data_IF_529580750451
#
_entry.id   IF_529580750451
#
_cell.length_a   1.000
_cell.length_b   1.000
_cell.length_c   1.000
_cell.angle_alpha   90.00
_cell.angle_beta   90.00
_cell.angle_gamma   90.00
#
_symmetry.space_group_name_H-M   'P 1'
#
loop_
_entity.id
_entity.type
_entity.pdbx_description
1 polymer ?
#
# COMPACT_ATOMS: atom_id res chain seq x y z
N UNK A 1 -11.00 16.17 -12.39
CA UNK A 1 -11.25 15.15 -13.28
C UNK A 1 -9.82 14.82 -14.31
N UNK A 2 -9.28 13.75 -13.86
CA UNK A 2 -8.16 12.87 -14.25
C UNK A 2 -8.37 11.60 -14.60
N UNK A 3 -9.55 11.18 -14.67
CA UNK A 3 -9.21 9.19 -15.22
C UNK A 3 -8.52 9.26 -16.58
N UNK A 4 -7.45 9.23 -16.54
CA UNK A 4 -6.49 9.08 -17.73
C UNK A 4 -6.93 7.60 -18.13
N UNK A 5 -7.74 7.02 -18.64
CA UNK A 5 -8.10 6.00 -19.15
C UNK A 5 -6.63 5.65 -20.06
N UNK A 6 -5.58 4.85 -19.82
CA UNK A 6 -4.41 4.88 -20.78
C UNK A 6 -5.00 4.05 -21.85
N UNK A 7 -5.42 4.08 -22.73
CA UNK A 7 -6.10 3.43 -24.35
C UNK A 7 -4.19 2.82 -24.78
N UNK A 8 -3.54 2.09 -24.42
CA UNK A 8 -2.87 1.66 -24.96
C UNK A 8 -2.71 1.43 -26.18
N UNK A 9 -2.38 1.70 -27.47
CA UNK A 9 -2.56 1.89 -28.79
C UNK A 9 -2.15 0.18 -28.95
N UNK A 10 -2.96 -0.39 -29.51
CA UNK A 10 -2.17 -1.64 -30.49
C UNK A 10 -0.87 -1.93 -30.50
N UNK A 11 -0.68 -1.18 -31.58
CA UNK A 11 0.79 -0.96 -32.31
C UNK A 11 1.64 -0.66 -31.39
N UNK A 12 1.92 0.12 -30.11
CA UNK A 12 3.00 -0.06 -29.26
C UNK A 12 3.56 -1.29 -28.66
N UNK A 13 4.65 -0.73 -27.79
CA UNK A 13 5.19 -2.05 -27.03
C UNK A 13 4.10 -2.79 -26.44
N UNK A 14 3.50 -1.70 -25.33
CA UNK A 14 2.69 -2.59 -24.65
C UNK A 14 1.34 -2.84 -24.99
N UNK A 15 0.57 -2.06 -26.25
CA UNK A 15 -0.35 -2.60 -26.93
C UNK A 15 0.35 -4.33 -28.06
N UNK A 16 1.08 -4.72 -28.17
CA UNK A 16 1.49 -5.92 -28.60
C UNK A 16 2.24 -7.15 -27.11
N UNK A 17 2.64 -6.53 -26.34
CA UNK A 17 2.78 -7.17 -25.43
C UNK A 17 1.18 -7.43 -24.39
N UNK A 18 0.43 -6.91 -24.42
CA UNK A 18 -1.50 -7.21 -24.24
C UNK A 18 -1.97 -8.45 -24.94
N UNK A 19 -1.23 -8.32 -26.40
CA UNK A 19 -1.94 -8.19 -27.31
C UNK A 19 -1.37 -10.56 -26.87
N UNK A 20 0.30 -10.44 -26.84
CA UNK A 20 0.73 -12.09 -26.58
C UNK A 20 0.19 -12.42 -25.17
N UNK A 21 -0.30 -11.62 -24.56
CA UNK A 21 -0.66 -12.01 -22.77
C UNK A 21 -2.02 -13.01 -23.11
N UNK A 22 -1.53 -14.29 -22.26
CA UNK A 22 -2.84 -15.44 -22.21
C UNK A 22 -3.25 -15.60 -20.54
N UNK A 23 -2.47 -14.85 -19.84
CA UNK A 23 -3.34 -15.14 -18.41
C UNK A 23 -2.58 -13.83 -17.67
N UNK A 24 -3.29 -13.36 -16.74
CA UNK A 24 -3.09 -11.96 -15.99
C UNK A 24 -3.76 -12.32 -14.47
N UNK A 25 -2.92 -12.10 -13.40
CA UNK A 25 -2.87 -12.17 -12.22
C UNK A 25 -3.21 -10.87 -11.71
N UNK A 26 -4.19 -10.56 -11.11
CA UNK A 26 -4.73 -9.44 -10.46
C UNK A 26 -4.59 -9.70 -9.03
N UNK A 27 -3.70 -9.61 -8.00
CA UNK A 27 -3.60 -9.40 -6.81
C UNK A 27 -3.84 -8.26 -6.01
N UNK A 28 -4.30 -8.47 -4.82
CA UNK A 28 -5.34 -7.47 -3.45
C UNK A 28 -6.90 -6.90 -4.47
N UNK A 29 -7.26 -7.59 -5.16
CA UNK A 29 -8.65 -7.22 -6.10
C UNK A 29 -9.38 -6.62 -5.24
N UNK A 30 -9.77 -6.67 -3.73
CA UNK A 30 -10.37 -6.06 -2.96
C UNK A 30 -10.07 -4.68 -2.34
N UNK A 31 -8.85 -4.41 -3.06
CA UNK A 31 -8.67 -2.67 -2.84
C UNK A 31 -8.79 -2.26 -3.97
N UNK A 32 -9.18 -3.11 -5.02
CA UNK A 32 -8.89 -2.31 -6.42
C UNK A 32 -10.78 -1.72 -6.93
N UNK A 33 -10.56 -0.33 -7.04
CA UNK A 33 -11.99 0.01 -7.74
C UNK A 33 -12.25 -1.03 -9.14
N UNK A 34 -13.87 -1.17 -9.24
CA UNK A 34 -14.23 -1.82 -10.34
C UNK A 34 -13.90 -0.89 -11.42
N UNK A 35 -14.28 0.53 -11.86
CA UNK A 35 -13.67 1.31 -12.80
C UNK A 35 -12.28 0.81 -13.29
N UNK A 36 -11.67 0.53 -12.70
CA UNK A 36 -9.76 -0.11 -13.16
C UNK A 36 -10.18 -1.12 -14.22
N UNK A 37 -11.11 -2.05 -13.47
CA UNK A 37 -10.72 -3.43 -13.90
C UNK A 37 -11.96 -3.53 -14.96
N UNK A 38 -12.60 -2.33 -15.14
CA UNK A 38 -13.48 -2.65 -16.81
C UNK A 38 -12.80 -1.72 -17.45
N UNK A 39 -12.03 -0.82 -16.85
CA UNK A 39 -11.48 -0.22 -18.33
C UNK A 39 -10.58 -1.19 -19.33
N UNK A 40 -9.72 -1.86 -18.22
CA UNK A 40 -8.62 -2.61 -18.19
C UNK A 40 -9.61 -4.13 -19.46
N UNK A 41 -10.99 -4.56 -18.92
CA UNK A 41 -11.73 -5.02 -19.65
C UNK A 41 -11.78 -4.32 -21.07
N UNK A 42 -12.07 -3.59 -21.32
CA UNK A 42 -12.57 -2.51 -22.18
C UNK A 42 -11.42 -2.47 -23.12
N UNK A 43 -10.50 -1.97 -22.65
CA UNK A 43 -8.98 -1.65 -23.48
C UNK A 43 -8.22 -3.24 -23.91
N UNK A 44 -8.31 -4.48 -23.12
CA UNK A 44 -8.45 -5.60 -23.77
C UNK A 44 -9.13 -6.20 -25.06
N UNK A 45 -10.49 -6.23 -24.51
CA UNK A 45 -11.26 -6.13 -26.01
C UNK A 45 -10.81 -5.32 -27.13
N UNK A 46 -10.73 -4.11 -26.83
CA UNK A 46 -9.95 -3.02 -27.86
C UNK A 46 -8.88 -3.99 -29.04
N UNK A 47 -7.49 -4.23 -28.06
CA UNK A 47 -6.81 -4.01 -28.13
C UNK A 47 -6.55 -5.46 -28.90
N UNK A 48 -6.78 -6.70 -28.58
CA UNK A 48 -7.03 -8.08 -29.20
C UNK A 48 -8.48 -8.14 -30.23
N UNK A 49 -9.07 -7.08 -30.55
CA UNK A 49 -10.62 -7.41 -31.50
C UNK A 49 -11.09 -8.39 -31.06
N UNK A 50 -11.88 -8.21 -29.58
CA UNK A 50 -12.07 -9.58 -28.71
C UNK A 50 -13.22 -9.47 -28.14
N UNK A 51 -14.63 -9.55 -28.13
CA UNK A 51 -15.43 -9.12 -27.28
C UNK A 51 -15.95 -9.60 -26.04
N UNK A 52 -15.11 -10.56 -25.81
CA UNK A 52 -15.07 -11.79 -24.50
C UNK A 52 -14.36 -10.68 -23.68
N UNK A 53 -15.30 -10.98 -22.45
CA UNK A 53 -14.46 -10.69 -21.02
C UNK A 53 -12.90 -10.75 -21.21
N UNK A 54 -12.25 -9.84 -20.70
CA UNK A 54 -10.72 -8.91 -20.87
C UNK A 54 -10.37 -9.92 -22.20
N UNK A 55 -10.53 -9.30 -23.15
CA UNK A 55 -10.61 -9.77 -25.02
C UNK A 55 -10.19 -11.38 -25.04
N UNK A 56 -10.84 -12.06 -24.46
CA UNK A 56 -10.77 -13.68 -24.17
C UNK A 56 -9.38 -14.11 -23.21
N UNK A 57 -9.05 -13.18 -22.25
CA UNK A 57 -7.67 -13.68 -21.31
C UNK A 57 -8.20 -13.94 -20.53
N UNK A 58 -7.15 -15.45 -20.10
CA UNK A 58 -7.73 -15.71 -18.63
C UNK A 58 -7.11 -15.37 -17.29
N UNK A 59 -8.34 -14.60 -16.42
CA UNK A 59 -7.36 -13.76 -15.89
C UNK A 59 -8.18 -14.19 -14.49
N UNK A 60 -7.24 -14.15 -13.53
CA UNK A 60 -6.78 -14.93 -11.63
C UNK A 60 -7.17 -13.85 -10.97
N UNK A 61 -7.98 -13.15 -10.16
CA UNK A 61 -8.00 -12.59 -9.06
C UNK A 61 -7.74 -13.00 -7.84
N UNK A 62 -6.92 -12.62 -7.38
CA UNK A 62 -6.60 -12.74 -5.74
C UNK A 62 -6.72 -11.73 -4.86
N UNK A 63 -7.19 -12.00 -3.66
CA UNK A 63 -7.72 -11.27 -2.44
C UNK A 63 -8.28 -11.52 -1.57
N UNK A 64 -8.44 -11.09 -0.56
CA UNK A 64 -9.32 -11.02 0.59
C UNK A 64 -10.38 -10.17 1.18
N UNK A 65 -11.39 -10.36 0.31
CA UNK A 65 -12.70 -9.33 1.09
C UNK A 65 -13.01 -9.18 2.55
N UNK A 66 -12.30 -10.02 3.21
CA UNK A 66 -12.42 -9.32 4.62
C UNK A 66 -11.19 -8.51 5.20
N UNK A 67 -10.42 -7.94 4.20
CA UNK A 67 -9.22 -6.70 4.29
C UNK A 67 -10.02 -5.52 3.95
N UNK A 68 -9.00 -4.76 3.41
CA UNK A 68 -9.28 -3.34 2.74
C UNK A 68 -10.39 -3.14 1.51
N UNK A 69 -10.91 -2.63 1.78
CA UNK A 69 -11.85 -2.29 0.59
C UNK A 69 -11.37 -0.77 -0.66
N UNK A 70 -11.73 -0.69 -1.61
CA UNK A 70 -11.49 0.32 -1.94
C UNK A 70 -11.08 1.60 -1.40
N UNK A 71 -10.49 2.50 -1.62
CA UNK A 71 -10.37 3.97 -0.81
C UNK A 71 -11.16 4.47 -1.75
N UNK A 72 -12.54 5.64 -1.55
CA UNK A 72 -13.12 6.73 -2.59
C UNK A 72 -12.91 7.83 -1.32
N UNK A 73 -12.45 8.80 -1.63
CA UNK A 73 -12.37 9.86 -1.05
C UNK A 73 -14.00 10.27 -1.12
N UNK A 74 -13.90 11.13 0.53
CA UNK A 74 -15.44 11.41 0.68
C UNK A 74 -16.91 10.53 -0.03
N UNK A 75 -16.34 9.14 0.06
CA UNK A 75 -17.11 7.98 -0.41
C UNK A 75 -18.04 7.58 0.98
N UNK A 76 -19.24 7.53 0.78
CA UNK A 76 -20.25 7.01 1.95
C UNK A 76 -19.85 5.10 2.17
N UNK A 77 -20.22 4.86 3.00
CA UNK A 77 -19.83 3.46 3.03
C UNK A 77 -20.72 2.40 2.03
N UNK A 78 -22.53 2.36 1.28
CA UNK A 78 -22.41 2.31 0.08
C UNK A 78 -22.07 2.58 -0.91
N UNK A 79 -21.45 3.73 -1.14
CA UNK A 79 -20.89 3.98 -2.31
C UNK A 79 -19.06 2.96 -2.56
N UNK A 80 -18.39 2.86 -1.31
CA UNK A 80 -17.46 2.37 -1.42
C UNK A 80 -17.68 0.76 -1.63
N UNK A 81 -18.96 0.08 -0.76
CA UNK A 81 -19.27 -1.29 -1.28
C UNK A 81 -19.51 -1.59 -3.10
N UNK A 82 -20.11 -0.41 -4.09
CA UNK A 82 -20.22 -0.09 -4.37
C UNK A 82 -19.17 0.20 -6.09
N UNK A 83 -17.74 0.66 -5.39
CA UNK A 83 -16.69 0.39 -6.17
C UNK A 83 -16.13 -0.61 -5.98
N UNK A 84 -16.38 -1.80 -5.42
CA UNK A 84 -15.69 -3.27 -5.48
C UNK A 84 -16.20 -4.05 -6.64
N UNK A 85 -15.02 -4.61 -6.66
CA UNK A 85 -15.39 -5.89 -8.51
C UNK A 85 -16.53 -6.47 -8.24
N UNK A 86 -17.52 -6.96 -6.49
CA UNK A 86 -18.44 -7.90 -6.51
C UNK A 86 -19.41 -7.17 -7.30
N UNK A 87 -19.44 -5.64 -7.41
CA UNK A 87 -20.48 -4.97 -7.93
C UNK A 87 -20.48 -4.16 -9.33
N UNK A 88 -19.40 -5.00 -9.88
CA UNK A 88 -19.24 -4.42 -11.38
C UNK A 88 -19.72 -5.81 -12.32
N UNK A 89 -19.79 -5.46 -13.80
CA UNK A 89 -20.63 -6.24 -14.48
C UNK A 89 -19.69 -7.49 -14.58
N UNK A 90 -18.22 -7.72 -14.29
CA UNK A 90 -17.23 -8.60 -14.60
C UNK A 90 -17.50 -9.73 -13.59
N UNK A 91 -18.03 -9.36 -12.27
CA UNK A 91 -18.71 -10.30 -11.69
C UNK A 91 -19.26 -11.19 -12.02
N UNK A 92 -19.92 -11.19 -12.93
CA UNK A 92 -20.85 -12.53 -13.81
C UNK A 92 -20.23 -13.58 -13.78
N UNK A 93 -19.28 -13.07 -14.75
CA UNK A 93 -18.05 -14.37 -15.15
C UNK A 93 -17.28 -14.88 -14.07
N UNK A 94 -17.35 -14.36 -13.25
CA UNK A 94 -16.09 -15.05 -11.52
C UNK A 94 -16.41 -16.20 -11.44
N UNK A 95 -15.51 -17.07 -11.53
CA UNK A 95 -15.30 -18.24 -10.58
C UNK A 95 -14.95 -18.27 -9.59
N UNK A 96 -15.61 -18.14 -8.40
CA UNK A 96 -15.06 -18.21 -6.72
C UNK A 96 -14.51 -19.43 -6.65
N UNK A 97 -13.08 -19.73 -6.33
CA UNK A 97 -12.06 -20.34 -5.70
C UNK A 97 -11.93 -20.35 -4.12
N UNK A 98 -12.07 -20.69 -3.38
CA UNK A 98 -11.63 -20.65 -1.50
C UNK A 98 -10.36 -21.17 -1.36
N UNK A 99 -9.14 -20.94 -0.87
CA UNK A 99 -8.27 -21.56 0.14
C UNK A 99 -9.01 -21.84 1.27
N UNK A 100 -8.67 -23.10 1.87
CA UNK A 100 -9.31 -23.58 3.00
C UNK A 100 -7.96 -23.67 3.92
N UNK A 101 -6.77 -23.63 3.36
CA UNK A 101 -5.57 -23.64 4.64
C UNK A 101 -5.03 -22.76 4.79
N UNK A 102 -4.64 -22.34 6.38
CA UNK A 102 -3.74 -21.31 6.14
C UNK A 102 -2.47 -21.68 6.38
N UNK A 103 -1.56 -21.40 5.14
CA UNK A 103 -0.61 -21.91 5.46
C UNK A 103 0.68 -21.22 6.19
N UNK A 104 0.76 -20.29 6.87
CA UNK A 104 1.34 -19.45 7.52
C UNK A 104 0.96 -19.88 8.69
N UNK A 105 0.32 -20.09 9.66
CA UNK A 105 -0.12 -21.09 10.91
C UNK A 105 0.71 -22.27 10.69
N UNK A 106 0.32 -22.91 9.87
CA UNK A 106 1.33 -24.57 9.77
C UNK A 106 2.97 -24.02 9.54
N UNK A 107 3.37 -23.55 9.00
CA UNK A 107 4.93 -23.45 8.50
C UNK A 107 5.32 -22.35 9.72
N UNK A 108 4.68 -21.33 10.31
CA UNK A 108 5.60 -20.77 11.36
C UNK A 108 5.26 -21.41 13.31
N UNK A 109 4.00 -22.42 12.71
CA UNK A 109 3.61 -22.87 14.44
C UNK A 109 3.12 -21.81 15.42
N UNK A 110 2.83 -20.98 14.56
CA UNK A 110 1.65 -19.64 15.38
C UNK A 110 0.02 -20.39 16.16
N UNK A 111 0.23 -19.86 17.33
CA UNK A 111 -0.91 -20.39 18.03
C UNK A 111 -2.26 -20.65 17.60
N UNK A 112 -2.84 -22.20 17.39
CA UNK A 112 -4.30 -22.14 16.54
C UNK A 112 -5.33 -21.08 17.07
N UNK A 113 -5.56 -20.48 18.01
CA UNK A 113 -5.84 -19.38 19.12
C UNK A 113 -5.92 -17.86 18.28
N UNK A 114 -5.03 -17.45 18.51
CA UNK A 114 -4.11 -16.33 17.47
C UNK A 114 -4.99 -16.47 15.73
N UNK A 115 -4.78 -17.65 15.24
CA UNK A 115 -5.28 -17.55 14.04
C UNK A 115 -6.88 -17.40 14.29
N UNK A 116 -7.50 -18.33 14.96
CA UNK A 116 -9.07 -18.14 15.29
C UNK A 116 -9.64 -16.88 15.77
N UNK A 117 -8.90 -16.15 16.13
CA UNK A 117 -8.82 -14.66 16.91
C UNK A 117 -8.84 -14.22 15.39
N UNK A 118 -8.19 -13.62 14.27
CA UNK A 118 -7.77 -13.52 13.72
C UNK A 118 -8.95 -13.34 12.38
N UNK A 119 -9.59 -14.96 12.31
CA UNK A 119 -10.66 -15.58 11.81
C UNK A 119 -11.83 -14.59 12.40
N UNK A 120 -12.13 -14.69 13.46
CA UNK A 120 -13.34 -14.04 14.04
C UNK A 120 -13.38 -12.68 13.50
N UNK A 121 -12.23 -11.97 13.74
CA UNK A 121 -12.43 -10.02 13.36
C UNK A 121 -12.41 -10.25 11.93
N UNK A 122 -12.00 -10.75 10.91
CA UNK A 122 -12.14 -10.83 9.52
C UNK A 122 -13.80 -11.18 9.39
N UNK A 123 -14.35 -12.17 9.99
CA UNK A 123 -15.73 -12.60 10.09
C UNK A 123 -16.73 -11.27 10.23
N UNK A 124 -15.93 -10.65 11.09
CA UNK A 124 -16.82 -9.64 11.73
C UNK A 124 -18.09 -10.54 13.05
N UNK A 125 -17.20 -11.43 13.61
CA UNK A 125 -18.05 -12.03 14.03
C UNK A 125 -17.10 -12.47 15.58
N UNK A 126 -16.77 -11.53 15.88
CA UNK A 126 -15.45 -11.29 17.25
C UNK A 126 -16.21 -10.32 18.21
N UNK A 127 -16.04 -10.11 19.49
CA UNK A 127 -16.54 -9.29 20.42
C UNK A 127 -16.30 -8.46 19.96
N UNK A 128 -17.61 -7.30 19.41
CA UNK A 128 -17.35 -6.13 19.12
C UNK A 128 -18.81 -5.01 20.26
N UNK A 129 -18.14 -4.25 20.48
CA UNK A 129 -18.89 -3.00 21.23
C UNK A 129 -19.18 -1.94 20.30
N UNK A 130 -20.63 -1.22 19.72
CA UNK A 130 -20.60 -0.11 19.48
C UNK A 130 -19.72 1.06 19.64
N UNK A 131 -19.25 1.82 19.01
CA UNK A 131 -18.45 2.96 19.09
C UNK A 131 -19.08 4.24 18.08
N UNK A 132 -18.37 4.95 18.10
CA UNK A 132 -18.53 6.62 16.97
C UNK A 132 -17.97 6.09 15.76
N UNK A 133 -18.70 6.57 14.73
CA UNK A 133 -18.22 5.81 13.34
C UNK A 133 -18.52 4.35 13.34
N UNK A 134 -18.84 3.33 14.09
CA UNK A 134 -18.23 1.92 13.81
C UNK A 134 -18.39 0.89 15.10
N UNK A 135 -17.62 0.19 15.11
CA UNK A 135 -17.44 -1.00 16.28
C UNK A 135 -16.07 -0.94 16.87
N UNK A 136 -16.07 -1.23 17.99
CA UNK A 136 -14.86 -1.39 18.69
C UNK A 136 -14.36 -3.26 18.85
N UNK A 137 -13.08 -3.92 18.35
CA UNK A 137 -13.13 -5.23 18.70
C UNK A 137 -12.04 -5.25 19.81
N UNK A 138 -12.80 -6.28 20.64
CA UNK A 138 -11.74 -6.45 21.71
C UNK A 138 -10.62 -7.29 21.56
N UNK A 139 -9.53 -6.96 22.20
CA UNK A 139 -8.31 -7.35 21.42
C UNK A 139 -7.95 -8.67 23.41
N UNK A 140 -6.97 -9.41 22.63
CA UNK A 140 -6.45 -10.30 23.96
C UNK A 140 -5.56 -9.44 24.77
N UNK A 141 -5.75 -9.60 26.21
CA UNK A 141 -4.75 -8.76 26.97
C UNK A 141 -3.37 -8.77 27.03
N UNK A 142 -2.83 -9.75 26.59
CA UNK A 142 -1.44 -10.05 25.91
C UNK A 142 -1.24 -9.59 24.50
N UNK A 143 -2.20 -9.19 23.86
CA UNK A 143 -1.87 -8.40 22.15
C UNK A 143 -1.77 -6.39 22.31
N UNK A 144 -2.03 -6.27 23.70
CA UNK A 144 -1.65 -4.26 23.99
C UNK A 144 -0.87 -3.89 24.67
N UNK A 145 -0.39 -2.63 24.48
CA UNK A 145 0.34 -2.03 24.82
C UNK A 145 -0.03 -0.67 26.00
N UNK A 146 0.22 -0.05 26.24
CA UNK A 146 -0.69 0.85 27.28
C UNK A 146 0.05 2.44 26.71
N UNK A 147 0.89 2.18 26.71
CA UNK A 147 1.78 3.54 25.73
C UNK A 147 2.59 3.33 24.53
N UNK A 148 2.38 4.32 23.93
CA UNK A 148 3.13 4.29 22.68
C UNK A 148 4.63 4.00 22.41
N UNK A 149 5.25 5.03 23.33
CA UNK A 149 6.65 4.78 23.85
C UNK A 149 7.38 3.01 24.05
N UNK A 150 6.49 2.63 24.49
CA UNK A 150 6.71 1.07 24.98
C UNK A 150 6.32 0.25 23.56
N UNK A 151 5.92 0.27 22.74
CA UNK A 151 5.51 -0.51 21.45
C UNK A 151 6.56 0.29 20.53
N UNK A 152 7.09 1.29 20.59
CA UNK A 152 8.32 1.96 19.63
C UNK A 152 9.71 1.45 20.38
N UNK A 153 10.00 1.25 21.73
CA UNK A 153 11.26 0.51 22.35
C UNK A 153 10.99 -0.63 22.19
N UNK A 154 9.92 -1.62 22.08
CA UNK A 154 9.76 -2.79 22.28
C UNK A 154 10.12 -3.61 20.22
N UNK A 155 9.76 -3.00 19.24
CA UNK A 155 9.76 -3.52 18.12
C UNK A 155 11.14 -2.47 17.35
N UNK A 156 11.74 -1.28 18.02
CA UNK A 156 13.28 -0.89 17.76
C UNK A 156 14.30 -0.95 19.00
N UNK A 157 14.01 -1.47 19.86
CA UNK A 157 15.31 -1.80 20.93
C UNK A 157 16.48 -1.69 20.71
N UNK A 158 17.01 -2.68 19.23
CA UNK A 158 18.11 -3.36 18.18
C UNK A 158 17.58 -2.46 17.08
N UNK A 159 17.91 -1.33 17.25
CA UNK A 159 18.11 -1.03 15.75
C UNK A 159 19.24 -1.34 14.34
N UNK A 160 20.02 -2.60 15.18
CA UNK A 160 20.43 -3.56 14.50
C UNK A 160 19.88 -4.75 14.08
N UNK A 161 18.29 -4.91 14.45
CA UNK A 161 17.98 -6.30 14.08
C UNK A 161 16.80 -6.12 13.50
N UNK A 162 16.97 -5.62 12.40
CA UNK A 162 16.19 -4.63 11.01
C UNK A 162 14.89 -6.06 10.12
N UNK A 163 14.13 -6.38 11.26
CA UNK A 163 12.90 -6.65 10.97
C UNK A 163 11.58 -6.23 11.19
N UNK A 164 11.45 -5.57 11.79
CA UNK A 164 10.48 -5.68 12.38
C UNK A 164 9.17 -3.99 11.92
N UNK A 165 8.16 -4.10 11.76
CA UNK A 165 7.83 -2.86 11.41
C UNK A 165 6.60 -2.33 12.48
N UNK A 166 6.20 -0.73 12.24
CA UNK A 166 5.32 -0.34 12.69
C UNK A 166 4.05 0.01 12.28
N UNK A 167 2.83 -0.43 11.75
CA UNK A 167 1.76 -0.14 11.17
C UNK A 167 0.36 0.88 11.83
N UNK A 168 0.20 2.19 10.71
CA UNK A 168 -0.38 3.33 11.71
C UNK A 168 -2.02 3.25 10.74
N UNK A 169 -3.23 3.17 11.62
CA UNK A 169 -4.55 3.52 10.66
C UNK A 169 -4.42 5.05 10.00
N UNK A 170 -3.43 5.97 10.16
CA UNK A 170 -3.47 7.21 9.18
C UNK A 170 -1.48 7.16 8.84
N UNK A 171 -1.42 8.03 7.65
CA UNK A 171 -0.30 8.80 7.55
C UNK A 171 0.38 9.45 8.45
N UNK A 172 -0.54 10.94 8.86
CA UNK A 172 -0.08 11.77 10.26
C UNK A 172 0.38 11.02 11.36
N UNK A 173 -0.12 10.05 11.73
CA UNK A 173 0.68 9.12 13.07
C UNK A 173 1.41 8.18 12.88
N UNK A 174 1.64 7.67 11.57
CA UNK A 174 3.32 6.78 10.92
C UNK A 174 4.12 7.57 10.84
N UNK A 175 4.22 9.23 10.20
CA UNK A 175 4.80 10.45 10.28
C UNK A 175 5.59 10.58 11.46
N UNK A 176 4.72 10.64 12.65
CA UNK A 176 4.70 11.41 13.90
C UNK A 176 5.62 9.98 14.37
N UNK A 177 5.22 8.60 14.19
CA UNK A 177 6.20 7.65 15.24
C UNK A 177 7.40 7.71 14.19
N UNK A 178 7.60 7.63 12.86
CA UNK A 178 8.93 7.62 12.30
C UNK A 178 10.02 8.99 12.99
N UNK A 179 9.51 10.21 13.33
CA UNK A 179 10.11 11.50 13.54
C UNK A 179 10.47 10.93 15.08
N UNK A 180 9.40 10.75 15.86
CA UNK A 180 10.09 9.68 17.55
C UNK A 180 11.10 9.15 17.07
N UNK A 181 11.02 7.75 16.30
CA UNK A 181 12.27 7.00 16.27
C UNK A 181 13.42 7.47 15.22
N UNK A 182 13.37 8.41 14.51
CA UNK A 182 14.51 9.48 14.27
C UNK A 182 15.14 10.08 15.49
N UNK A 183 14.47 10.82 16.19
CA UNK A 183 15.10 11.54 17.20
C UNK A 183 15.44 10.57 18.57
N UNK A 184 14.92 9.22 18.64
CA UNK A 184 16.07 8.42 19.61
C UNK A 184 17.36 7.70 19.23
N UNK A 185 17.66 7.96 17.72
CA UNK A 185 18.89 7.68 17.10
C UNK A 185 19.33 8.60 17.99
N UNK A 186 20.88 8.09 18.73
CA UNK A 186 21.86 8.63 18.95
C UNK A 186 23.16 9.40 18.14
N UNK A 187 23.28 8.58 17.11
CA UNK A 187 23.86 9.76 15.96
C UNK A 187 23.42 11.33 15.73
N UNK A 188 24.39 12.27 15.49
CA UNK A 188 24.40 13.43 15.31
C UNK A 188 24.42 13.77 13.45
N UNK A 189 24.70 13.04 13.05
CA UNK A 189 25.51 12.61 11.39
C UNK A 189 23.82 12.71 10.79
N UNK A 190 23.44 13.50 10.71
CA UNK A 190 21.78 14.22 9.57
C UNK A 190 22.20 15.43 9.27
N UNK A 191 21.21 15.08 7.52
CA UNK A 191 21.15 15.42 6.49
C UNK A 191 19.72 15.90 6.07
N UNK A 192 19.34 17.29 5.83
CA UNK A 192 18.18 17.70 5.31
C UNK A 192 18.30 17.91 3.87
N UNK A 193 17.07 17.54 3.29
CA UNK A 193 17.14 17.63 1.91
C UNK A 193 15.52 18.16 1.74
N UNK A 194 15.66 19.78 0.85
CA UNK A 194 14.60 20.58 1.00
C UNK A 194 14.25 20.40 -1.04
N UNK A 195 13.05 20.04 -1.63
CA UNK A 195 12.34 20.48 -2.41
C UNK A 195 12.57 22.22 -2.87
N UNK A 196 13.40 22.98 -3.30
CA UNK A 196 13.15 24.21 -4.08
C UNK A 196 12.25 24.24 -4.96
N UNK A 197 10.97 24.76 -4.41
CA UNK A 197 10.38 25.45 -5.76
C UNK A 197 10.51 26.79 -6.11
N UNK A 198 10.59 27.00 -7.07
CA UNK A 198 10.91 27.88 -7.95
C UNK A 198 10.02 28.90 -7.81
N UNK A 199 10.29 30.11 -7.27
CA UNK A 199 9.05 31.33 -7.29
C UNK A 199 8.70 31.68 -8.51
N UNK A 200 7.23 31.10 -9.41
CA UNK A 200 6.01 31.56 -10.25
C UNK A 200 5.49 32.49 -10.28
N UNK A 201 5.39 33.50 -10.92
CA UNK A 201 4.19 34.76 -10.32
C UNK A 201 3.65 34.78 -9.97
N UNK A 202 2.81 33.61 -10.21
CA UNK A 202 1.11 33.62 -10.48
C UNK A 202 1.05 32.01 -9.56
N UNK A 203 1.68 31.27 -8.74
CA UNK A 203 1.43 30.31 -7.72
C UNK A 203 1.50 30.70 -6.23
N UNK A 204 0.29 29.30 -5.58
CA UNK A 204 0.24 29.91 -4.36
C UNK A 204 1.17 29.97 -3.24
N UNK A 205 1.18 30.98 -1.95
CA UNK A 205 1.81 30.46 -1.20
C UNK A 205 3.03 29.87 -0.91
N UNK A 206 3.97 30.00 -0.89
CA UNK A 206 5.31 29.08 -0.67
C UNK A 206 5.03 28.12 0.97
N UNK A 207 4.51 28.22 1.84
CA UNK A 207 3.93 28.08 3.09
C UNK A 207 3.22 26.82 2.68
N UNK A 208 2.20 27.23 1.49
CA UNK A 208 0.86 26.34 1.68
C UNK A 208 1.49 25.06 0.82
N UNK A 209 2.59 25.44 -0.41
CA UNK A 209 3.59 24.12 -1.14
C UNK A 209 4.05 23.48 -0.35
N UNK A 210 4.43 24.25 0.62
CA UNK A 210 5.19 23.29 1.51
C UNK A 210 4.84 22.36 2.28
N UNK A 211 3.53 22.12 2.64
CA UNK A 211 2.28 21.45 3.46
C UNK A 211 2.27 20.49 2.57
N UNK A 212 1.94 20.15 1.79
CA UNK A 212 1.77 19.26 0.47
C UNK A 212 2.71 18.50 0.72
N UNK A 213 2.15 17.43 1.06
CA UNK A 213 2.66 16.05 1.13
C UNK A 213 1.51 14.77 0.08
N UNK A 214 1.70 15.24 -1.28
CA UNK A 214 0.66 14.10 -1.71
C UNK A 214 1.21 12.79 -1.95
N UNK A 215 -0.06 11.89 -1.97
CA UNK A 215 0.41 10.51 -2.09
C UNK A 215 1.99 9.97 -2.93
N UNK A 216 2.54 9.26 -2.60
CA UNK A 216 3.43 8.63 -3.57
C UNK A 216 4.36 10.19 -3.86
N UNK A 217 5.28 10.53 -3.01
CA UNK A 217 6.04 11.90 -3.52
C UNK A 217 6.82 12.02 -2.08
N UNK A 218 7.82 12.24 -1.47
CA UNK A 218 8.66 12.49 0.04
C UNK A 218 8.28 14.23 0.74
N UNK A 219 7.90 13.85 1.90
CA UNK A 219 7.96 15.96 2.09
C UNK A 219 8.65 16.94 1.96
N UNK A 220 8.25 17.88 1.71
CA UNK A 220 8.98 18.65 1.09
C UNK A 220 10.70 19.18 2.04
N UNK A 221 10.50 18.62 3.33
CA UNK A 221 11.64 18.94 4.08
C UNK A 221 12.00 17.30 4.24
N UNK A 222 12.97 16.44 4.05
CA UNK A 222 13.32 15.22 4.37
C UNK A 222 14.57 15.34 5.06
N UNK A 223 14.15 15.02 6.67
CA UNK A 223 15.65 14.82 7.71
C UNK A 223 16.00 13.05 7.53
N UNK A 224 16.85 12.78 7.05
CA UNK A 224 17.80 11.49 7.24
C UNK A 224 18.93 11.75 8.01
N UNK A 225 19.08 10.57 8.74
CA UNK A 225 19.86 10.29 10.07
C UNK A 225 20.72 9.30 9.43
N UNK A 226 22.40 8.97 9.46
CA UNK A 226 23.28 8.22 9.04
C UNK A 226 22.53 6.20 10.33
N UNK A 227 22.27 5.68 8.98
CA UNK A 227 22.01 4.00 9.44
C UNK A 227 20.29 4.33 9.77
N UNK A 228 19.68 5.37 9.48
CA UNK A 228 18.21 5.14 9.85
C UNK A 228 17.49 4.39 8.08
N UNK A 229 16.43 3.86 8.72
CA UNK A 229 15.64 3.11 7.70
C UNK A 229 15.02 3.79 6.52
N UNK A 230 15.20 3.77 5.31
CA UNK A 230 13.67 4.84 4.58
C UNK A 230 13.49 3.38 3.13
N UNK A 231 12.54 3.70 2.95
CA UNK A 231 11.60 3.07 1.85
C UNK A 231 11.77 4.10 0.42
N UNK A 232 11.85 2.97 -0.43
CA UNK A 232 11.58 3.67 -2.28
C UNK A 232 10.29 3.72 -2.46
N UNK A 233 9.98 5.36 -3.10
CA UNK A 233 8.34 5.04 -2.93
C UNK A 233 8.61 5.20 -4.51
N UNK A 234 9.28 4.89 -5.85
CA UNK A 234 9.18 4.93 -7.17
C UNK A 234 9.92 3.62 -7.53
N UNK A 235 9.65 2.91 -8.69
CA UNK A 235 10.57 2.12 -9.35
C UNK A 235 11.41 2.60 -10.08
N UNK A 236 12.72 1.98 -9.42
CA UNK A 236 14.10 2.63 -10.16
C UNK A 236 15.04 1.35 -11.26
N UNK A 237 14.54 0.40 -10.65
CA UNK A 237 15.13 -0.40 -11.10
C UNK A 237 14.81 -1.94 -10.83
N UNK A 238 13.12 -2.17 -11.37
CA UNK A 238 12.68 -3.47 -11.06
C UNK A 238 13.31 -5.12 -11.47
N UNK A 239 13.96 -4.83 -12.41
CA UNK A 239 14.89 -6.16 -13.08
C UNK A 239 15.65 -6.62 -11.32
N UNK A 240 16.12 -5.13 -10.52
CA UNK A 240 17.09 -5.46 -9.28
C UNK A 240 16.43 -5.70 -8.24
N UNK A 241 15.42 -5.54 -7.95
CA UNK A 241 14.39 -5.66 -6.62
C UNK A 241 14.52 -3.95 -6.26
N UNK A 242 14.76 -2.65 -7.51
CA UNK A 242 14.31 -1.25 -6.63
C UNK A 242 13.23 -1.29 -6.90
N UNK A 243 12.27 -1.42 -6.71
CA UNK A 243 10.78 -1.16 -6.79
C UNK A 243 9.57 0.23 -5.86
N UNK A 244 8.71 0.35 -5.84
CA UNK A 244 8.52 1.09 -4.51
C UNK A 244 7.98 -0.11 -3.52
N UNK A 245 8.08 0.66 -2.12
CA UNK A 245 8.10 -0.39 -1.16
C UNK A 245 9.86 -1.22 -0.24
N UNK A 246 10.55 -1.05 -1.28
CA UNK A 246 11.45 -1.62 -1.30
C UNK A 246 12.49 -0.48 0.02
N UNK A 247 13.42 -1.78 1.38
CA UNK A 247 13.55 -0.46 2.30
C UNK A 247 15.05 -0.67 1.68
N UNK A 248 15.81 0.22 2.66
CA UNK A 248 17.02 0.61 2.90
C UNK A 248 17.61 1.06 3.65
N UNK A 249 18.77 0.66 4.66
CA UNK A 249 19.76 1.12 5.10
C UNK A 249 20.40 2.55 4.58
N UNK A 250 20.54 3.88 5.69
CA UNK A 250 21.16 4.98 4.63
C UNK A 250 22.53 4.93 5.16
N UNK A 251 23.47 4.50 4.30
CA UNK A 251 24.93 4.48 5.00
C UNK A 251 26.00 5.63 4.84
N UNK A 252 25.83 6.66 4.14
CA UNK A 252 25.97 7.85 3.57
C UNK A 252 25.23 8.75 2.73
N UNK A 253 25.57 9.60 2.40
CA UNK A 253 24.51 11.15 2.52
C UNK A 253 25.54 11.82 1.45
N UNK A 254 25.29 12.06 -0.12
CA UNK A 254 25.97 13.19 -0.51
C UNK A 254 25.22 14.87 -0.62
N UNK A 255 24.95 15.71 -1.55
CA UNK A 255 24.78 16.48 -1.74
C UNK A 255 23.71 16.33 -2.61
N UNK A 256 23.29 16.00 -3.58
CA UNK A 256 22.49 15.28 -4.58
C UNK A 256 22.08 14.05 -4.18
N UNK A 257 23.02 13.02 -3.51
CA UNK A 257 22.60 11.53 -3.93
C UNK A 257 23.23 10.94 -2.44
N UNK A 258 22.03 10.11 -2.33
CA UNK A 258 21.92 8.95 -0.68
C UNK A 258 22.67 7.62 -1.71
N UNK A 259 23.49 7.17 -0.56
CA UNK A 259 24.38 5.88 -0.83
C UNK A 259 23.07 4.72 0.12
N UNK A 260 22.19 4.27 -0.25
CA UNK A 260 21.88 3.50 0.54
C UNK A 260 22.03 1.93 0.43
N UNK A 261 21.99 1.08 1.46
CA UNK A 261 22.12 -0.30 1.64
C UNK A 261 21.05 -0.70 1.08
N UNK A 262 20.55 -1.73 0.10
CA UNK A 262 19.94 -2.66 0.28
C UNK A 262 19.50 -3.78 1.43
N UNK A 263 18.32 -4.32 2.20
CA UNK A 263 17.62 -4.62 3.44
C UNK A 263 17.42 -5.75 2.57
#
# INVERSE_FOLDING_TARGET
>A
MKTQLAVCPPNDANGKLMQLANFIVIDEVSMGQKFVLEALDRSLQDIRNCLRPFGGITVLFAGDWRQVLPVVRHGSRPYIVNSTLKMSYLWTYVHPLKLKENMQVKLTGESADFSNFLRSVGNGSGKTQAASGGFKQELPADLFVRKKDDLIRFVFQDMTLDTDWLLCATNSSADEINDNVLSLMSTNDEKEYCDLVEENEHQYPIEFINKLCPSGLPPNLLLLKKHCIIMLLRNLDPQNGHCNGTRYIVENYTVTLLMPQLQ
#
